data_IF_984291311829
#
_entry.id   IF_984291311829
#
_cell.length_a   1.000
_cell.length_b   1.000
_cell.length_c   1.000
_cell.angle_alpha   90.00
_cell.angle_beta   90.00
_cell.angle_gamma   90.00
#
_symmetry.space_group_name_H-M   'P 1'
#
loop_
_entity.id
_entity.type
_entity.pdbx_description
1 polymer ?
#
# COMPACT_ATOMS: atom_id res chain seq x y z
N UNK A 1 14.47 17.45 -1.52
CA UNK A 1 13.84 16.70 -1.79
C UNK A 1 13.92 15.07 -1.57
N UNK A 2 13.29 14.32 -0.34
CA UNK A 2 13.82 12.87 -0.39
C UNK A 2 13.07 11.83 -1.81
N UNK A 3 14.42 10.80 -2.01
CA UNK A 3 13.55 10.02 -2.78
C UNK A 3 12.79 9.68 -2.11
N UNK A 4 12.43 9.04 -1.16
CA UNK A 4 11.18 8.30 -0.96
C UNK A 4 10.36 8.88 0.50
N UNK A 5 8.71 8.98 0.65
CA UNK A 5 8.27 9.15 1.29
C UNK A 5 7.61 7.63 2.00
N UNK A 6 8.31 7.43 3.42
CA UNK A 6 7.51 6.46 4.00
C UNK A 6 6.10 6.92 4.91
N UNK A 7 5.00 6.21 4.42
CA UNK A 7 3.28 7.12 4.81
C UNK A 7 3.22 5.47 5.48
N UNK A 8 3.51 5.71 7.51
CA UNK A 8 2.72 4.88 8.02
C UNK A 8 1.35 5.15 8.55
N UNK A 9 0.78 4.59 8.37
CA UNK A 9 -1.57 4.56 9.20
C UNK A 9 -1.55 3.97 10.44
N UNK A 10 -1.95 3.86 11.20
CA UNK A 10 -2.19 3.77 12.62
C UNK A 10 -3.90 4.17 13.54
N UNK A 11 -4.31 2.79 13.68
CA UNK A 11 -5.87 3.10 14.72
C UNK A 11 -5.52 1.99 15.53
N UNK A 12 -5.64 2.41 17.15
CA UNK A 12 -5.49 1.11 17.88
C UNK A 12 -4.83 -0.05 17.44
N UNK A 13 -3.47 0.11 17.36
CA UNK A 13 -2.49 -1.08 16.65
C UNK A 13 -1.15 -0.83 17.14
N UNK A 14 -1.15 -0.81 18.52
CA UNK A 14 -0.04 -0.18 19.39
C UNK A 14 0.96 -1.36 19.25
N UNK A 15 1.42 -3.04 19.02
CA UNK A 15 2.24 -3.30 18.93
C UNK A 15 2.61 -3.31 17.33
N UNK A 16 1.51 -3.11 16.38
CA UNK A 16 2.27 -3.11 14.94
C UNK A 16 2.72 -2.35 14.74
N UNK A 17 2.33 -0.72 15.50
CA UNK A 17 3.04 0.52 15.03
C UNK A 17 4.44 0.17 15.49
N UNK A 18 5.02 -0.31 16.49
CA UNK A 18 5.98 -0.82 16.95
C UNK A 18 7.06 -1.63 16.05
N UNK A 19 6.12 -2.07 15.36
CA UNK A 19 6.83 -2.70 14.56
C UNK A 19 7.10 -2.37 13.40
N UNK A 20 6.43 -1.60 12.58
CA UNK A 20 6.54 -0.85 11.28
C UNK A 20 7.49 0.40 11.76
N UNK A 21 7.27 1.04 12.31
CA UNK A 21 8.41 2.06 13.17
C UNK A 21 10.03 1.68 12.83
N UNK A 22 9.79 0.37 13.79
CA UNK A 22 11.54 -0.34 14.01
C UNK A 22 12.01 -0.81 12.67
N UNK A 23 11.13 -1.18 11.61
CA UNK A 23 11.22 -1.81 10.02
C UNK A 23 12.08 -0.88 9.58
N UNK A 24 11.46 0.75 9.50
CA UNK A 24 11.56 1.50 8.93
C UNK A 24 12.94 2.30 9.55
N UNK A 25 12.97 2.84 10.54
CA UNK A 25 14.14 3.37 11.22
C UNK A 25 15.40 2.55 11.13
N UNK A 26 15.32 1.63 11.26
CA UNK A 26 16.80 0.23 11.08
C UNK A 26 16.97 0.22 9.50
N UNK A 27 16.51 1.05 8.32
CA UNK A 27 16.93 0.95 6.82
C UNK A 27 18.19 1.38 6.58
N UNK A 28 19.26 1.10 5.92
CA UNK A 28 20.57 1.20 5.78
C UNK A 28 20.49 2.63 5.37
N UNK A 29 19.04 2.78 4.03
CA UNK A 29 18.60 3.90 2.86
C UNK A 29 18.24 4.64 3.89
N UNK A 30 19.01 6.08 3.57
CA UNK A 30 19.05 7.53 4.78
C UNK A 30 17.76 8.68 3.67
N UNK A 31 17.92 8.02 2.07
CA UNK A 31 17.24 9.22 1.68
C UNK A 31 15.89 9.57 1.60
N UNK A 32 15.15 9.16 2.40
CA UNK A 32 13.84 9.43 2.65
C UNK A 32 12.67 10.03 4.28
N UNK A 33 11.76 10.20 4.29
CA UNK A 33 11.39 10.76 4.92
C UNK A 33 9.68 10.17 5.75
N UNK A 34 9.71 9.81 6.79
CA UNK A 34 9.09 9.04 7.71
C UNK A 34 7.72 9.64 8.21
N UNK A 35 6.55 9.52 7.79
CA UNK A 35 5.56 9.76 8.25
C UNK A 35 4.41 8.99 8.84
N UNK A 36 4.15 9.55 9.58
CA UNK A 36 2.74 8.71 10.64
C UNK A 36 1.68 9.03 10.87
N UNK A 37 0.40 8.79 10.55
CA UNK A 37 -0.71 9.45 11.06
C UNK A 37 -1.20 8.17 11.65
N UNK A 38 -1.36 8.84 12.59
CA UNK A 38 -2.40 8.09 13.72
C UNK A 38 -3.90 8.52 14.03
N UNK A 39 -4.79 8.01 14.13
CA UNK A 39 -6.69 7.99 13.59
C UNK A 39 -7.17 8.25 14.90
N UNK A 40 -6.09 8.87 15.98
CA UNK A 40 -6.68 9.02 17.31
C UNK A 40 -6.43 7.66 18.18
N UNK A 41 -5.85 7.21 18.48
CA UNK A 41 -5.83 5.57 19.07
C UNK A 41 -6.08 6.01 20.58
N UNK A 42 -6.23 5.09 21.43
CA UNK A 42 -6.83 5.46 22.52
C UNK A 42 -5.84 4.20 23.73
N UNK A 43 -5.43 3.42 22.50
CA UNK A 43 -4.49 2.32 23.48
C UNK A 43 -2.66 3.05 23.47
N UNK A 44 -1.69 2.44 23.76
CA UNK A 44 -0.18 3.07 23.68
C UNK A 44 0.24 3.55 22.58
N UNK A 45 0.20 3.88 21.27
CA UNK A 45 0.22 4.00 20.18
C UNK A 45 0.93 5.40 19.77
N UNK A 46 0.48 6.69 20.63
CA UNK A 46 0.94 7.48 21.04
C UNK A 46 1.87 7.71 21.65
N UNK A 47 1.83 6.57 22.50
CA UNK A 47 3.51 6.79 23.54
C UNK A 47 4.50 5.99 22.83
N UNK A 48 4.36 5.34 21.77
CA UNK A 48 5.07 4.85 20.39
C UNK A 48 5.94 5.79 20.04
N UNK A 49 4.89 6.59 19.41
CA UNK A 49 5.30 7.70 18.51
C UNK A 49 5.87 8.83 18.90
N UNK A 50 5.64 8.88 20.27
CA UNK A 50 6.61 9.94 21.06
C UNK A 50 7.67 9.73 21.34
N UNK A 51 7.73 8.48 21.86
CA UNK A 51 9.13 7.54 21.91
C UNK A 51 10.25 7.84 20.61
N UNK A 52 9.59 7.44 19.57
CA UNK A 52 10.16 7.59 18.69
C UNK A 52 10.25 8.83 17.59
N UNK A 53 9.55 9.99 18.04
CA UNK A 53 9.66 11.51 17.27
C UNK A 53 10.94 11.96 16.47
N UNK A 54 12.27 11.90 17.14
CA UNK A 54 13.39 12.07 16.69
C UNK A 54 14.01 11.59 15.29
N UNK A 55 13.40 10.27 15.03
CA UNK A 55 13.29 9.57 13.75
C UNK A 55 12.02 10.00 13.01
N UNK A 56 11.14 10.38 13.00
CA UNK A 56 9.76 10.80 12.44
C UNK A 56 9.27 12.07 12.11
N UNK A 57 10.05 12.48 10.84
CA UNK A 57 9.55 13.54 10.16
C UNK A 57 8.29 14.22 10.39
N UNK A 58 7.36 13.38 10.58
CA UNK A 58 6.24 14.47 10.17
C UNK A 58 5.11 13.20 10.98
N UNK A 59 4.37 13.46 12.07
CA UNK A 59 3.16 12.72 12.56
C UNK A 59 1.88 13.82 13.22
N UNK A 60 0.66 13.08 12.98
CA UNK A 60 -0.34 13.68 13.89
C UNK A 60 -1.15 12.29 14.30
N UNK A 61 -1.58 12.34 15.14
CA UNK A 61 -2.97 11.78 15.90
C UNK A 61 -3.82 12.72 16.04
N UNK A 62 -5.01 12.32 14.94
CA UNK A 62 -5.96 12.67 14.94
C UNK A 62 -7.12 11.69 14.99
N UNK A 63 -8.68 11.78 15.15
CA UNK A 63 -9.72 11.24 14.06
C UNK A 63 -9.87 11.12 12.89
N UNK A 64 -9.19 10.41 12.26
CA UNK A 64 -9.94 10.34 10.61
C UNK A 64 -11.49 9.89 10.46
N UNK A 65 -11.13 9.83 9.16
CA UNK A 65 -12.81 9.05 8.54
C UNK A 65 -12.64 7.85 7.88
N UNK A 66 -10.92 6.70 7.93
CA UNK A 66 -10.67 5.78 7.96
C UNK A 66 -9.61 5.76 7.20
N UNK A 67 -9.45 4.27 6.78
CA UNK A 67 -7.68 3.64 6.48
C UNK A 67 -7.65 5.15 5.22
N UNK A 68 -7.87 5.14 4.45
CA UNK A 68 -7.48 5.77 2.72
C UNK A 68 -7.88 7.71 3.33
N UNK A 69 -8.37 7.84 4.15
CA UNK A 69 -8.56 9.54 4.22
C UNK A 69 -7.39 10.02 5.47
N UNK A 70 -6.34 8.53 5.99
CA UNK A 70 -5.09 8.76 6.87
C UNK A 70 -3.89 8.76 5.84
N UNK A 71 -4.11 7.83 4.78
CA UNK A 71 -3.20 7.77 3.72
C UNK A 71 -3.17 8.98 3.07
N UNK A 72 -4.89 9.28 2.75
CA UNK A 72 -4.45 11.31 1.73
C UNK A 72 -3.86 11.84 3.01
N UNK A 73 -4.31 12.08 3.94
CA UNK A 73 -3.61 12.99 4.95
C UNK A 73 -1.75 12.65 4.57
N UNK A 74 -1.60 11.92 4.77
CA UNK A 74 0.11 11.34 4.78
C UNK A 74 0.59 11.49 3.51
N UNK A 75 0.17 11.33 2.37
CA UNK A 75 0.06 11.72 0.86
C UNK A 75 0.36 13.29 1.00
N UNK A 76 -0.44 14.27 1.35
CA UNK A 76 -0.57 15.91 1.90
C UNK A 76 0.47 16.41 2.36
N UNK A 77 1.27 15.73 3.27
CA UNK A 77 2.58 16.33 3.63
C UNK A 77 3.82 15.43 3.22
N UNK A 78 3.88 14.37 2.32
CA UNK A 78 4.59 14.20 1.60
C UNK A 78 5.46 15.05 0.42
N UNK A 79 6.79 15.15 0.65
CA UNK A 79 7.69 15.84 -0.37
C UNK A 79 8.75 14.68 -0.80
N UNK A 80 8.65 13.50 -0.69
CA UNK A 80 9.42 12.27 -1.35
C UNK A 80 9.08 12.16 -3.15
N UNK A 81 10.06 11.83 -3.66
CA UNK A 81 9.67 11.60 -5.41
C UNK A 81 8.83 10.24 -5.08
N UNK A 82 8.95 9.55 -4.39
CA UNK A 82 8.41 8.13 -4.40
C UNK A 82 7.48 8.09 -3.04
N UNK A 83 6.49 7.45 -2.91
CA UNK A 83 5.26 6.80 -1.88
C UNK A 83 5.43 5.50 -1.52
N UNK A 84 5.73 5.08 -0.30
CA UNK A 84 5.64 3.71 -0.16
C UNK A 84 4.53 3.56 1.65
N UNK A 85 3.43 2.77 1.03
CA UNK A 85 2.43 2.83 2.19
C UNK A 85 2.55 1.48 2.77
N UNK A 86 3.23 1.71 4.70
CA UNK A 86 3.09 0.43 5.34
C UNK A 86 2.27 0.73 6.71
N UNK A 87 0.92 0.32 6.77
CA UNK A 87 0.17 -0.13 7.32
C UNK A 87 0.96 -0.62 9.26
N UNK A 88 0.42 0.04 9.85
CA UNK A 88 0.82 -0.34 11.27
C UNK A 88 0.36 -2.03 11.41
N UNK A 89 1.22 -2.16 11.54
CA UNK A 89 1.86 -4.11 11.77
C UNK A 89 2.59 -4.52 10.37
N UNK A 90 2.46 -3.78 9.34
CA UNK A 90 3.26 -4.34 8.10
C UNK A 90 4.79 -3.60 8.16
N UNK A 91 5.63 -4.51 7.89
CA UNK A 91 7.12 -4.71 7.99
C UNK A 91 7.77 -4.77 7.07
N UNK A 92 9.30 -3.59 6.67
CA UNK A 92 9.90 -4.37 5.84
C UNK A 92 11.01 -5.41 5.85
N UNK A 93 11.07 -6.15 4.99
CA UNK A 93 11.51 -7.84 5.53
C UNK A 93 12.91 -8.02 5.78
N UNK A 94 13.65 -6.50 5.42
CA UNK A 94 15.02 -6.57 6.46
C UNK A 94 15.46 -4.98 5.91
N UNK A 95 16.73 -4.64 7.02
CA UNK A 95 17.41 -2.91 6.95
C UNK A 95 17.75 -3.11 5.78
N UNK A 96 18.12 -3.52 4.55
CA UNK A 96 18.56 -3.25 3.47
C UNK A 96 17.73 -3.20 1.93
N UNK A 97 16.19 -3.49 2.45
CA UNK A 97 15.31 -3.26 1.43
C UNK A 97 15.26 -1.98 0.55
N UNK A 98 15.09 -0.86 1.06
CA UNK A 98 15.41 0.21 0.68
C UNK A 98 16.43 0.71 0.02
N UNK A 99 17.84 0.19 0.07
CA UNK A 99 19.04 0.52 -0.79
C UNK A 99 18.91 -0.38 -1.57
N UNK A 100 18.36 -1.62 -1.64
CA UNK A 100 18.46 -2.38 -2.49
C UNK A 100 17.15 -1.97 -3.70
N UNK A 101 16.08 -1.93 -3.12
CA UNK A 101 15.29 -1.37 -4.60
C UNK A 101 15.91 0.27 -4.97
N UNK A 102 16.26 0.62 -4.21
CA UNK A 102 16.74 2.21 -4.83
C UNK A 102 18.49 2.43 -5.74
N UNK A 103 19.69 1.40 -5.50
CA UNK A 103 20.23 0.59 -6.13
C UNK A 103 19.75 0.15 -7.54
N UNK A 104 19.18 -0.18 -8.00
CA UNK A 104 18.44 -0.47 -9.24
C UNK A 104 18.05 1.00 -10.02
N UNK A 105 18.50 1.13 -10.85
CA UNK A 105 18.20 1.79 -12.19
C UNK A 105 16.97 1.96 -12.92
N UNK A 106 15.74 3.02 -12.66
CA UNK A 106 14.70 2.98 -12.81
C UNK A 106 14.30 4.21 -12.92
N UNK A 107 13.72 4.71 -13.68
CA UNK A 107 12.26 5.73 -13.43
C UNK A 107 10.91 5.90 -13.97
N UNK A 108 11.01 4.24 -13.84
CA UNK A 108 9.30 4.26 -13.63
C UNK A 108 8.35 4.81 -12.75
N UNK A 109 6.87 4.55 -13.30
CA UNK A 109 6.05 5.94 -12.42
C UNK A 109 5.86 4.72 -10.98
N UNK A 110 5.31 3.25 -11.47
CA UNK A 110 5.42 2.59 -10.21
C UNK A 110 6.36 1.24 -10.26
N UNK A 111 7.17 1.55 -9.14
CA UNK A 111 7.79 0.09 -8.93
C UNK A 111 7.47 -1.08 -8.07
N UNK A 112 7.65 -1.99 -8.19
CA UNK A 112 7.27 -3.10 -7.11
C UNK A 112 7.57 -4.13 -7.28
N UNK A 113 7.96 -5.01 -5.55
CA UNK A 113 8.29 -6.03 -5.52
C UNK A 113 7.74 -6.81 -5.25
N UNK A 114 8.32 -8.41 -4.85
CA UNK A 114 7.77 -9.73 -4.20
C UNK A 114 7.19 -8.98 -2.56
N UNK A 115 6.12 -9.76 -2.11
CA UNK A 115 5.37 -9.48 -0.60
C UNK A 115 5.35 -11.18 0.55
N UNK A 116 6.16 -10.56 0.73
CA UNK A 116 5.55 -12.10 2.31
C UNK A 116 4.16 -11.32 2.90
N UNK A 117 3.61 -12.47 3.52
CA UNK A 117 2.13 -12.80 3.95
C UNK A 117 2.68 -13.21 5.36
N UNK A 118 2.11 -12.76 6.55
CA UNK A 118 1.72 -13.47 7.59
C UNK A 118 0.51 -13.68 8.17
N UNK A 119 -0.20 -15.15 8.74
CA UNK A 119 -1.28 -14.90 9.10
C UNK A 119 -1.58 -14.80 10.38
N UNK A 120 -2.93 -15.34 11.17
CA UNK A 120 -2.99 -15.27 12.74
C UNK A 120 -2.12 -16.61 13.59
N UNK A 121 -2.28 -17.68 12.67
CA UNK A 121 -0.96 -18.50 13.42
C UNK A 121 0.52 -18.29 13.06
N UNK A 122 0.89 -17.23 12.44
CA UNK A 122 2.35 -16.98 12.81
C UNK A 122 3.10 -17.39 11.50
N UNK A 123 1.95 -17.95 10.38
CA UNK A 123 2.78 -19.23 9.66
C UNK A 123 2.95 -17.77 7.90
N UNK A 124 4.04 -17.49 7.66
CA UNK A 124 4.48 -16.56 6.16
C UNK A 124 4.59 -17.68 5.24
N UNK A 125 4.23 -16.83 3.94
CA UNK A 125 4.09 -16.95 2.99
C UNK A 125 5.29 -16.07 2.05
N UNK A 126 5.71 -16.54 0.93
CA UNK A 126 6.51 -15.63 0.13
C UNK A 126 5.71 -15.65 -1.49
N UNK A 127 5.15 -14.39 -1.22
CA UNK A 127 4.71 -14.46 -3.03
C UNK A 127 5.02 -13.29 -3.80
N UNK A 128 5.80 -14.49 -4.79
CA UNK A 128 6.20 -13.53 -6.20
C UNK A 128 4.67 -12.71 -6.88
N UNK A 129 5.06 -11.17 -6.97
CA UNK A 129 4.49 -10.36 -7.88
C UNK A 129 4.31 -10.77 -9.39
N UNK A 130 3.44 -10.35 -10.52
CA UNK A 130 3.96 -10.66 -11.36
C UNK A 130 4.63 -10.23 -12.12
N UNK A 131 5.54 -10.44 -12.88
CA UNK A 131 6.11 -10.04 -13.92
C UNK A 131 5.90 -8.71 -14.34
N UNK A 132 4.93 -8.49 -14.88
CA UNK A 132 3.87 -7.49 -15.75
C UNK A 132 2.32 -6.78 -15.32
N UNK A 133 2.27 -6.07 -15.08
CA UNK A 133 1.04 -5.55 -14.67
C UNK A 133 -0.05 -5.07 -15.64
N UNK A 134 -1.09 -5.90 -16.06
CA UNK A 134 -2.56 -5.18 -17.28
C UNK A 134 -3.38 -5.93 -16.53
N UNK A 135 -4.76 -5.56 -17.32
CA UNK A 135 -6.05 -5.56 -16.81
C UNK A 135 -6.12 -6.89 -16.67
N UNK A 136 -5.88 -8.21 -17.31
CA UNK A 136 -5.86 -9.18 -16.71
C UNK A 136 -5.68 -9.55 -15.41
N UNK A 137 -4.49 -9.46 -14.61
CA UNK A 137 -4.09 -9.47 -13.38
C UNK A 137 -4.67 -8.30 -12.23
N UNK A 138 -4.81 -7.29 -12.76
CA UNK A 138 -5.73 -6.47 -12.12
C UNK A 138 -7.46 -6.86 -11.86
N UNK A 139 -7.80 -7.46 -12.75
CA UNK A 139 -9.12 -8.26 -12.87
C UNK A 139 -9.13 -9.20 -11.81
N UNK A 140 -8.21 -9.89 -11.70
CA UNK A 140 -7.87 -10.94 -10.74
C UNK A 140 -7.44 -10.92 -9.11
N UNK A 141 -6.83 -9.97 -9.51
CA UNK A 141 -6.17 -9.57 -7.91
C UNK A 141 -5.53 -8.01 -7.97
N UNK A 142 -5.01 -7.31 -7.39
CA UNK A 142 -4.45 -5.92 -6.98
C UNK A 142 -2.88 -5.94 -6.82
N UNK A 143 -2.37 -4.85 -6.98
CA UNK A 143 -1.08 -4.33 -6.93
C UNK A 143 -1.11 -4.08 -5.28
N UNK A 144 -0.13 -4.83 -4.42
CA UNK A 144 -0.09 -4.59 -2.99
C UNK A 144 0.72 -3.59 -2.62
N UNK A 145 -0.04 -2.52 -1.78
CA UNK A 145 -0.01 -1.10 -1.49
C UNK A 145 1.82 -1.45 -0.69
N UNK A 146 1.90 -2.49 0.17
CA UNK A 146 3.55 -2.36 0.72
C UNK A 146 4.74 -2.89 0.46
N UNK A 147 4.22 -3.23 -1.04
CA UNK A 147 5.55 -3.49 -1.71
C UNK A 147 5.37 -2.76 -3.02
N UNK A 148 4.65 -1.27 -2.64
CA UNK A 148 4.69 -0.35 -4.25
C UNK A 148 5.09 0.88 -4.16
N UNK A 149 6.49 0.91 -4.65
CA UNK A 149 6.66 2.49 -4.86
C UNK A 149 5.89 3.30 -5.81
N UNK A 150 5.39 4.39 -5.54
CA UNK A 150 4.51 5.10 -6.33
C UNK A 150 5.16 6.74 -6.44
N UNK A 151 5.05 7.26 -7.90
CA UNK A 151 5.54 7.98 -7.87
C UNK A 151 4.40 9.53 -6.91
N UNK A 152 4.95 10.07 -6.27
CA UNK A 152 3.82 11.33 -5.96
C UNK A 152 3.21 12.20 -6.49
N UNK A 153 3.86 12.25 -7.77
CA UNK A 153 3.36 13.43 -8.88
C UNK A 153 2.36 12.27 -9.26
N UNK A 154 2.01 11.39 -9.49
CA UNK A 154 0.76 10.39 -9.86
C UNK A 154 -0.44 10.62 -9.26
N UNK A 155 -0.39 10.87 -7.56
CA UNK A 155 -1.51 11.32 -6.53
C UNK A 155 -1.88 13.20 -7.23
N UNK A 156 -0.70 13.72 -7.17
CA UNK A 156 -1.16 15.12 -8.00
C UNK A 156 -1.76 15.28 -9.09
N UNK A 157 -1.23 14.75 -9.81
CA UNK A 157 -2.13 14.79 -11.40
C UNK A 157 -2.90 14.19 -11.72
N UNK A 158 -3.57 12.65 -10.75
CA UNK A 158 -4.67 12.01 -10.94
C UNK A 158 -5.37 11.39 -10.08
N UNK A 159 -5.01 12.52 -9.08
CA UNK A 159 -5.43 12.67 -7.64
C UNK A 159 -5.52 11.41 -6.36
N UNK A 160 -5.57 11.53 -5.01
CA UNK A 160 -5.76 10.48 -3.76
C UNK A 160 -6.24 10.03 -4.92
N UNK A 161 -6.62 8.87 -3.17
CA UNK A 161 -7.26 7.85 -2.95
C UNK A 161 -8.58 8.46 -2.82
N UNK A 162 -9.59 7.61 -3.44
CA UNK A 162 -11.20 7.77 -3.40
C UNK A 162 -11.93 7.37 -2.43
N UNK A 163 -12.30 7.87 -1.36
CA UNK A 163 -12.70 7.82 0.30
C UNK A 163 -13.97 6.93 -0.05
N UNK A 164 -14.43 7.12 -1.12
CA UNK A 164 -16.29 6.98 -1.17
C UNK A 164 -16.19 5.05 -0.96
N UNK A 165 -14.79 4.80 -1.77
CA UNK A 165 -14.19 2.99 -1.44
C UNK A 165 -13.43 3.08 -0.52
N UNK A 166 -14.17 2.53 0.91
CA UNK A 166 -13.74 2.04 1.96
C UNK A 166 -12.76 1.25 2.24
N UNK A 167 -13.17 0.07 1.27
CA UNK A 167 -11.48 -1.58 1.20
C UNK A 167 -10.91 -1.84 0.36
N UNK A 168 -10.99 -0.32 -1.19
CA UNK A 168 -10.42 -0.74 -2.06
C UNK A 168 -10.09 -0.01 -2.91
N UNK A 169 -9.91 1.68 -2.27
CA UNK A 169 -9.20 2.51 -2.63
C UNK A 169 -8.30 2.54 -3.65
N UNK A 170 -6.71 1.73 -3.12
CA UNK A 170 -5.85 1.58 -3.56
C UNK A 170 -5.81 1.21 -4.73
N UNK A 171 -6.80 -0.52 -4.58
CA UNK A 171 -7.28 -1.53 -6.02
C UNK A 171 -7.90 -0.36 -7.03
N UNK A 172 -8.64 0.91 -6.56
CA UNK A 172 -9.44 1.60 -7.34
C UNK A 172 -8.26 2.88 -8.10
N UNK A 173 -6.91 3.61 -7.44
CA UNK A 173 -5.96 4.12 -7.73
C UNK A 173 -5.21 3.15 -8.47
N UNK A 174 -4.68 2.02 -8.25
CA UNK A 174 -4.07 1.20 -9.26
C UNK A 174 -4.80 1.05 -10.84
N UNK A 175 -6.22 0.88 -10.64
CA UNK A 175 -7.26 0.68 -12.22
C UNK A 175 -7.01 1.82 -12.78
N UNK A 176 -6.99 3.24 -11.86
CA UNK A 176 -7.71 4.19 -12.79
C UNK A 176 -5.89 4.90 -13.42
N UNK A 177 -4.91 4.40 -12.38
CA UNK A 177 -3.55 4.72 -13.64
C UNK A 177 -3.23 4.38 -14.39
N UNK A 178 -2.96 2.79 -13.65
CA UNK A 178 -2.42 1.86 -15.09
C UNK A 178 -3.50 1.31 -15.70
N UNK A 179 -4.76 1.34 -15.69
CA UNK A 179 -5.66 1.08 -16.99
C UNK A 179 -5.86 2.08 -17.48
N UNK A 180 -6.42 3.40 -17.25
CA UNK A 180 -7.23 4.75 -17.01
C UNK A 180 -6.13 4.94 -17.89
N UNK A 181 -5.42 5.55 -17.70
CA UNK A 181 -3.86 6.22 -18.27
C UNK A 181 -3.10 5.91 -18.62
N UNK A 182 -2.76 4.14 -18.55
CA UNK A 182 -1.96 3.56 -19.14
C UNK A 182 -0.46 3.43 -18.41
N UNK A 183 0.05 3.91 -16.91
CA UNK A 183 1.00 4.42 -16.51
C UNK A 183 1.92 3.30 -16.19
N UNK A 184 3.17 3.54 -16.57
CA UNK A 184 4.37 1.86 -16.63
C UNK A 184 4.41 1.48 -15.09
N UNK A 185 4.40 0.57 -15.55
CA UNK A 185 4.92 -0.16 -14.06
C UNK A 185 6.15 -1.20 -14.38
N UNK A 186 6.83 -1.15 -13.13
CA UNK A 186 8.44 -2.24 -12.95
C UNK A 186 8.26 -3.20 -11.91
N UNK A 187 8.18 -4.44 -12.62
CA UNK A 187 8.22 -5.33 -11.01
C UNK A 187 10.09 -5.58 -10.75
N UNK A 188 10.35 -5.73 -9.72
CA UNK A 188 11.78 -6.10 -9.49
C UNK A 188 11.69 -7.28 -8.07
N UNK A 189 12.53 -8.41 -8.67
CA UNK A 189 12.54 -9.36 -8.04
C UNK A 189 13.04 -9.36 -6.25
N UNK A 190 12.50 -8.18 -5.46
CA UNK A 190 12.81 -8.25 -4.08
C UNK A 190 12.04 -7.78 -3.42
N UNK A 191 12.13 -9.22 -2.16
CA UNK A 191 10.83 -9.33 -0.90
C UNK A 191 10.95 -7.70 -0.22
N UNK A 192 9.66 -7.49 -0.34
CA UNK A 192 9.55 -5.95 0.34
C UNK A 192 9.32 -6.22 1.68
N UNK A 193 8.05 -5.99 1.88
CA UNK A 193 7.42 -6.10 3.23
C UNK A 193 6.73 -7.59 3.43
N UNK A 194 6.78 -7.54 4.91
CA UNK A 194 5.72 -8.81 5.34
C UNK A 194 4.00 -7.82 5.89
N UNK A 195 3.51 -8.40 5.26
CA UNK A 195 2.03 -8.21 5.56
C UNK A 195 1.17 -8.96 5.99
N UNK A 196 0.82 -7.76 7.15
CA UNK A 196 -0.01 -8.85 8.29
C UNK A 196 -1.58 -9.07 7.78
N UNK A 197 -2.16 -9.71 7.34
CA UNK A 197 -3.14 -10.60 7.00
C UNK A 197 -4.53 -10.61 7.48
N UNK A 198 -4.37 -10.29 8.90
CA UNK A 198 -5.42 -9.93 10.06
C UNK A 198 -6.15 -8.85 9.43
N UNK A 199 -5.74 -7.78 9.12
CA UNK A 199 -6.21 -6.44 8.89
C UNK A 199 -7.43 -6.87 8.41
N UNK A 200 -8.05 -5.23 7.81
CA UNK A 200 -9.39 -5.03 7.49
C UNK A 200 -9.80 -5.51 5.90
N UNK A 201 -8.75 -5.77 5.23
CA UNK A 201 -9.39 -6.59 3.47
C UNK A 201 -9.14 -7.62 3.89
N UNK A 202 -8.71 -8.50 4.80
CA UNK A 202 -8.88 -9.92 5.27
C UNK A 202 -10.08 -10.16 6.57
N UNK A 203 -10.84 -8.87 6.78
CA UNK A 203 -11.79 -9.52 7.57
C UNK A 203 -13.20 -10.14 6.33
N UNK A 204 -13.35 -11.27 6.97
CA UNK A 204 -14.58 -12.04 6.81
C UNK A 204 -16.11 -11.58 6.31
N UNK A 205 -16.15 -10.52 7.20
CA UNK A 205 -17.52 -10.06 7.54
C UNK A 205 -17.55 -8.49 6.27
N UNK A 206 -16.46 -7.93 5.80
CA UNK A 206 -16.42 -7.39 4.73
C UNK A 206 -16.03 -7.61 3.58
N UNK A 207 -16.00 -9.02 3.10
CA UNK A 207 -16.24 -10.02 1.66
C UNK A 207 -16.99 -9.35 0.65
N UNK A 208 -18.27 -9.19 1.04
CA UNK A 208 -19.54 -8.74 0.95
C UNK A 208 -19.50 -7.05 -0.23
N UNK A 209 -18.92 -6.57 0.60
CA UNK A 209 -18.43 -5.00 0.23
C UNK A 209 -17.15 -4.91 -0.51
N UNK A 210 -16.10 -5.73 0.31
CA UNK A 210 -15.38 -5.89 -0.90
C UNK A 210 -15.20 -6.16 -2.29
N UNK A 211 -15.98 -7.04 -2.29
CA UNK A 211 -16.50 -7.87 -3.78
C UNK A 211 -17.07 -6.74 -4.54
N UNK A 212 -18.66 -5.98 -4.26
CA UNK A 212 -19.12 -5.06 -4.90
C UNK A 212 -18.46 -4.15 -4.99
N UNK A 213 -17.55 -3.25 -4.49
CA UNK A 213 -16.58 -2.21 -4.39
C UNK A 213 -15.58 -2.20 -5.77
N UNK A 214 -14.87 -3.74 -5.90
CA UNK A 214 -14.00 -4.15 -6.92
C UNK A 214 -15.00 -4.39 -8.13
N UNK A 215 -15.99 -4.72 -8.53
CA UNK A 215 -17.05 -4.87 -9.30
C UNK A 215 -17.23 -3.24 -10.01
N UNK A 216 -17.75 -2.51 -8.99
CA UNK A 216 -17.76 -1.27 -9.31
C UNK A 216 -16.70 -0.62 -9.96
N UNK A 217 -15.39 -0.77 -9.41
CA UNK A 217 -14.01 -0.31 -9.81
C UNK A 217 -14.09 -0.54 -11.20
N UNK A 218 -13.81 -2.34 -11.79
CA UNK A 218 -13.73 -2.68 -12.87
C UNK A 218 -15.18 -1.92 -13.83
N UNK A 219 -16.15 -2.11 -13.47
CA UNK A 219 -17.39 -1.64 -14.62
C UNK A 219 -16.96 -0.28 -15.14
N UNK A 220 -16.24 0.75 -13.98
CA UNK A 220 -15.86 2.10 -14.07
C UNK A 220 -14.50 2.66 -15.28
N UNK A 221 -13.74 1.42 -15.11
CA UNK A 221 -12.62 1.67 -15.82
C UNK A 221 -11.97 0.26 -16.97
N UNK A 222 -12.74 -0.94 -17.28
CA UNK A 222 -12.31 -1.78 -17.80
C UNK A 222 -12.91 -1.59 -19.32
N UNK A 223 -12.43 -2.15 -20.09
CA UNK A 223 -12.96 -1.65 -21.40
C UNK A 223 -14.19 -3.52 -21.32
N UNK A 224 -15.19 -2.72 -21.44
CA UNK A 224 -17.03 -3.64 -21.31
C UNK A 224 -16.56 -5.48 -21.90
N UNK A 225 -16.05 -5.47 -23.38
CA UNK A 225 -16.05 -6.57 -24.08
C UNK A 225 -14.62 -7.24 -23.15
N UNK A 226 -13.69 -6.92 -22.83
CA UNK A 226 -12.98 -7.77 -22.02
C UNK A 226 -13.32 -8.04 -20.91
N UNK A 227 -13.88 -7.11 -19.99
CA UNK A 227 -14.35 -7.11 -18.91
C UNK A 227 -15.37 -8.39 -18.78
N UNK A 228 -16.02 -8.30 -19.88
CA UNK A 228 -17.06 -9.70 -19.83
C UNK A 228 -16.76 -11.03 -20.30
N UNK A 229 -15.05 -11.12 -21.27
CA UNK A 229 -14.63 -12.27 -21.13
C UNK A 229 -14.26 -12.81 -20.13
N UNK A 230 -13.20 -11.41 -19.34
CA UNK A 230 -13.05 -12.46 -18.18
C UNK A 230 -13.92 -12.91 -16.61
N UNK A 231 -15.24 -12.34 -16.68
CA UNK A 231 -15.83 -12.34 -16.18
C UNK A 231 -16.62 -13.83 -16.46
N UNK A 232 -16.57 -14.28 -17.88
CA UNK A 232 -17.05 -15.86 -17.74
C UNK A 232 -16.03 -16.95 -17.87
N UNK A 233 -14.70 -16.35 -18.31
CA UNK A 233 -13.79 -17.26 -18.05
C UNK A 233 -13.31 -17.61 -16.29
N UNK A 234 -13.73 -16.42 -15.19
CA UNK A 234 -13.78 -16.82 -14.02
C UNK A 234 -14.72 -17.40 -13.54
N UNK A 235 -16.22 -17.46 -14.27
CA UNK A 235 -17.19 -18.79 -13.77
C UNK A 235 -16.93 -19.95 -14.52
N UNK A 236 -15.84 -20.46 -15.36
CA UNK A 236 -15.68 -21.86 -16.04
C UNK A 236 -15.06 -22.24 -15.17
N UNK A 237 -14.14 -21.85 -13.70
CA UNK A 237 -12.59 -22.20 -13.48
C UNK A 237 -13.20 -22.24 -11.70
N UNK A 238 -14.31 -21.87 -11.29
CA UNK A 238 -15.35 -22.08 -10.06
C UNK A 238 -16.00 -23.09 -10.58
#
# INVERSE_FOLDING_TARGET
MPKLSVITINFNNAIGLEKTINSVIDQSFSDFEFIVIDGGSSDNSLEIIKKNVSKINYWISEKDKGIYNAQNKGISVASGEYCLFLNGGDCLVSNSVLSNVFSIPNSCDIIYGDIQTIDRNQQVKHLKMPDTIGSFQLFRDTLWHPVSFIKRELFLKYGNYDEQFKIVADYEFFVRVIIGKKIATKHIPIEIALFDTSGLSSDMSKRSQLVRERNQIQDMYFNPVLLFFFRLYSKLRN
#
